data_IF_550607914752
#
_entry.id   IF_550607914752
#
_cell.length_a   1.000
_cell.length_b   1.000
_cell.length_c   1.000
_cell.angle_alpha   90.00
_cell.angle_beta   90.00
_cell.angle_gamma   90.00
#
_symmetry.space_group_name_H-M   'P 1'
#
loop_
_entity.id
_entity.type
_entity.pdbx_description
1 polymer ?
#
# COMPACT_ATOMS: atom_id res chain seq x y z
N UNK A 1 -11.33 -83.05 12.29
CA UNK A 1 -10.26 -83.18 11.32
C UNK A 1 -9.64 -82.91 11.14
N UNK A 2 -8.40 -83.48 10.68
CA UNK A 2 -7.02 -82.73 10.50
C UNK A 2 -6.93 -82.15 8.85
N UNK A 3 -6.06 -80.78 9.11
CA UNK A 3 -4.61 -80.90 7.88
C UNK A 3 -4.87 -81.26 6.64
N UNK A 4 -4.40 -81.04 5.45
CA UNK A 4 -3.11 -79.85 5.48
C UNK A 4 -3.38 -79.38 3.91
N UNK A 5 -2.83 -78.46 3.78
CA UNK A 5 -1.61 -78.15 1.95
C UNK A 5 -2.49 -77.42 1.09
N UNK A 6 -2.26 -76.41 0.72
CA UNK A 6 -0.56 -76.26 0.77
C UNK A 6 -0.15 -75.98 -1.09
N UNK A 7 -0.16 -74.73 -1.29
CA UNK A 7 0.06 -74.88 -3.07
C UNK A 7 0.95 -73.34 -3.04
N UNK A 8 2.29 -72.98 -3.49
CA UNK A 8 2.58 -72.15 -3.36
C UNK A 8 2.85 -71.29 -4.93
N UNK A 9 3.22 -70.01 -4.79
CA UNK A 9 3.73 -68.90 -6.63
C UNK A 9 2.89 -67.71 -6.37
N UNK A 10 3.44 -66.91 -6.66
CA UNK A 10 5.07 -66.09 -6.51
C UNK A 10 4.41 -64.41 -6.66
N UNK A 11 4.78 -63.79 -5.84
CA UNK A 11 4.59 -62.29 -5.85
C UNK A 11 5.71 -61.79 -6.85
N UNK A 12 5.71 -61.08 -7.53
CA UNK A 12 6.28 -59.74 -7.71
C UNK A 12 5.08 -58.32 -7.64
N UNK A 13 5.53 -57.93 -6.47
CA UNK A 13 5.86 -56.17 -6.51
C UNK A 13 5.70 -55.38 -7.30
N UNK A 14 3.93 -54.73 -7.31
CA UNK A 14 4.01 -53.59 -7.60
C UNK A 14 3.12 -52.31 -6.28
N UNK A 15 4.35 -51.89 -6.24
CA UNK A 15 4.16 -50.48 -5.04
C UNK A 15 3.19 -49.41 -5.89
N UNK A 16 1.97 -49.47 -5.16
CA UNK A 16 0.98 -47.89 -5.63
C UNK A 16 0.88 -47.21 -4.36
N UNK A 17 1.82 -46.67 -3.67
CA UNK A 17 2.13 -45.73 -2.64
C UNK A 17 0.65 -44.70 -2.94
N UNK A 18 -0.34 -44.75 -2.89
CA UNK A 18 -1.43 -43.36 -2.60
C UNK A 18 -0.86 -42.20 -1.65
N UNK A 19 -0.16 -41.49 -2.21
CA UNK A 19 0.13 -40.58 -1.43
C UNK A 19 -0.94 -39.33 -1.78
N UNK A 20 -1.72 -39.60 -0.91
CA UNK A 20 -2.72 -38.16 -0.64
C UNK A 20 -2.11 -37.08 -0.56
N UNK A 21 -2.05 -35.87 -1.15
CA UNK A 21 -1.07 -34.69 -0.98
C UNK A 21 -1.77 -33.48 -0.12
N UNK A 22 -0.94 -33.27 0.81
CA UNK A 22 -1.30 -32.25 1.62
C UNK A 22 -0.90 -31.25 0.69
N UNK A 23 -1.94 -30.42 0.14
CA UNK A 23 -1.67 -29.35 -0.05
C UNK A 23 -1.92 -28.25 0.54
N UNK A 24 -0.90 -28.09 1.78
CA UNK A 24 -0.44 -26.91 2.11
C UNK A 24 -0.48 -25.85 1.73
N UNK A 25 -1.72 -25.13 1.60
CA UNK A 25 -1.35 -24.23 1.03
C UNK A 25 -0.31 -22.49 1.73
N UNK A 26 0.71 -22.94 1.88
CA UNK A 26 1.85 -21.87 2.38
C UNK A 26 1.25 -20.70 1.99
N UNK A 27 0.75 -19.36 2.75
CA UNK A 27 0.61 -18.16 2.50
C UNK A 27 2.24 -17.61 2.77
N UNK A 28 2.62 -17.53 1.64
CA UNK A 28 3.91 -16.73 1.60
C UNK A 28 4.15 -15.72 2.67
N UNK A 29 4.08 -15.52 3.46
CA UNK A 29 3.52 -13.96 4.60
C UNK A 29 4.80 -13.07 3.58
N UNK A 30 4.90 -12.75 2.29
CA UNK A 30 5.05 -11.71 1.79
C UNK A 30 5.48 -10.70 3.29
N UNK A 31 6.93 -10.52 3.50
CA UNK A 31 7.53 -9.26 4.83
C UNK A 31 6.94 -8.11 3.87
N UNK A 32 5.98 -7.55 3.88
CA UNK A 32 5.64 -6.19 3.55
C UNK A 32 6.69 -5.19 4.01
N UNK A 33 8.11 -4.81 3.13
CA UNK A 33 9.39 -4.52 3.20
C UNK A 33 8.30 -2.81 4.00
N UNK A 34 9.10 -2.90 5.46
CA UNK A 34 8.12 -1.59 5.68
C UNK A 34 8.90 -0.56 5.17
N UNK A 35 7.60 0.56 4.79
CA UNK A 35 7.54 1.66 4.58
C UNK A 35 9.19 2.30 5.28
N UNK A 36 9.86 2.58 4.74
CA UNK A 36 11.24 3.70 4.81
C UNK A 36 10.20 4.95 5.44
N UNK A 37 11.39 5.77 6.15
CA UNK A 37 10.86 7.69 6.82
C UNK A 37 10.38 7.87 5.84
N UNK A 38 10.89 7.50 4.85
CA UNK A 38 10.64 8.68 3.03
C UNK A 38 9.43 8.10 2.34
N UNK A 39 9.46 6.88 2.57
CA UNK A 39 7.94 6.31 2.10
C UNK A 39 6.95 6.33 2.84
N UNK A 40 7.23 6.23 4.01
CA UNK A 40 6.31 6.20 5.11
C UNK A 40 5.43 7.91 4.73
N UNK A 41 6.27 8.81 4.48
CA UNK A 41 5.52 10.64 4.33
C UNK A 41 4.96 10.14 2.66
N UNK A 42 5.40 9.29 1.62
CA UNK A 42 5.07 9.12 0.44
C UNK A 42 3.84 8.75 0.31
N UNK A 43 3.50 7.19 0.88
CA UNK A 43 2.60 7.08 0.87
C UNK A 43 1.21 8.07 1.94
N UNK A 44 1.79 8.57 2.88
CA UNK A 44 0.46 9.46 3.67
C UNK A 44 0.51 10.60 2.87
N UNK A 45 1.37 11.23 1.78
CA UNK A 45 0.94 12.34 1.20
C UNK A 45 0.32 11.67 -0.12
N UNK A 46 0.19 10.89 -0.72
CA UNK A 46 -0.53 10.17 -1.53
C UNK A 46 -1.90 9.82 -1.39
N UNK A 47 -2.59 9.26 0.05
CA UNK A 47 -3.56 9.28 0.53
C UNK A 47 -4.36 10.48 0.44
N UNK A 48 -3.58 11.24 1.12
CA UNK A 48 -4.34 12.86 1.16
C UNK A 48 -4.55 13.56 0.09
N UNK A 49 -3.59 12.99 -1.29
CA UNK A 49 -3.77 13.82 -2.11
C UNK A 49 -5.32 13.05 -2.95
N UNK A 50 -5.11 12.17 -2.87
CA UNK A 50 -6.14 11.55 -3.48
C UNK A 50 -7.56 11.30 -2.93
N UNK A 51 -7.32 11.98 -1.68
CA UNK A 51 -8.66 11.63 -0.70
C UNK A 51 -9.38 13.71 -1.55
N UNK A 52 -8.44 14.57 -1.45
CA UNK A 52 -8.56 15.94 -1.56
C UNK A 52 -9.06 16.06 -3.11
N UNK A 53 -8.54 15.36 -3.91
CA UNK A 53 -8.79 15.31 -5.79
C UNK A 53 -10.03 14.90 -6.03
N UNK A 54 -10.12 13.61 -5.28
CA UNK A 54 -11.93 12.91 -5.36
C UNK A 54 -12.57 14.12 -4.55
N UNK A 55 -12.80 14.36 -4.04
CA UNK A 55 -13.43 15.97 -3.71
C UNK A 55 -13.62 17.03 -4.43
N UNK A 56 -12.47 17.43 -4.85
CA UNK A 56 -12.40 18.19 -5.89
C UNK A 56 -13.32 17.96 -7.31
N UNK A 57 -12.90 16.59 -8.09
CA UNK A 57 -13.44 15.77 -8.56
C UNK A 57 -14.68 15.83 -8.45
N UNK A 58 -15.77 16.32 -7.35
CA UNK A 58 -17.52 15.79 -7.65
C UNK A 58 -18.11 16.15 -8.30
N UNK A 59 -19.12 15.33 -8.53
CA UNK A 59 -20.18 15.86 -9.78
C UNK A 59 -19.50 16.41 -11.08
N UNK A 60 -18.77 16.03 -10.96
CA UNK A 60 -17.43 15.64 -12.95
C UNK A 60 -18.27 14.15 -13.33
N UNK A 61 -18.10 14.12 -14.86
CA UNK A 61 -18.04 13.15 -15.65
C UNK A 61 -17.13 12.22 -15.21
N UNK A 62 -16.09 12.70 -14.58
CA UNK A 62 -14.71 12.35 -13.74
C UNK A 62 -14.83 11.90 -12.28
N UNK A 63 -16.02 11.84 -11.55
CA UNK A 63 -16.16 11.79 -10.68
C UNK A 63 -15.52 10.42 -9.59
N UNK A 64 -14.12 10.20 -8.75
CA UNK A 64 -13.50 9.41 -8.73
C UNK A 64 -13.68 8.91 -7.10
N UNK A 65 -14.82 9.73 -6.21
CA UNK A 65 -14.67 8.95 -4.88
C UNK A 65 -14.74 7.75 -4.66
N UNK A 66 -15.36 6.96 -5.42
CA UNK A 66 -15.45 5.22 -5.47
C UNK A 66 -14.45 4.35 -5.63
N UNK A 67 -13.20 4.94 -6.52
CA UNK A 67 -11.91 4.79 -6.78
C UNK A 67 -11.27 5.27 -5.99
N UNK A 68 -11.15 5.91 -5.14
CA UNK A 68 -10.37 6.74 -3.66
C UNK A 68 -11.03 5.69 -2.50
N UNK A 69 -12.01 5.33 -2.86
CA UNK A 69 -12.51 4.48 -1.65
C UNK A 69 -12.69 2.51 -1.48
N UNK A 70 -11.99 2.18 -3.05
CA UNK A 70 -11.26 1.04 -3.50
C UNK A 70 -9.91 1.29 -3.14
N UNK A 71 -9.26 2.61 -3.67
CA UNK A 71 -8.06 2.47 -3.47
C UNK A 71 -7.34 2.41 -1.39
N UNK A 72 -8.65 3.40 -1.08
CA UNK A 72 -8.17 3.31 0.93
C UNK A 72 -8.19 1.73 1.25
N UNK A 73 -9.61 1.37 0.84
CA UNK A 73 -9.88 -0.05 1.33
C UNK A 73 -9.01 -0.81 1.04
N UNK A 74 -8.28 -1.10 0.00
CA UNK A 74 -7.51 -1.87 -0.35
C UNK A 74 -5.78 -1.78 0.43
N UNK A 75 -5.92 -0.71 0.41
CA UNK A 75 -4.33 0.19 1.58
C UNK A 75 -4.56 0.33 2.97
N UNK A 76 -5.38 -0.15 3.48
CA UNK A 76 -6.10 0.72 5.03
C UNK A 76 -4.50 0.50 6.01
N UNK A 77 -4.21 -0.79 5.82
CA UNK A 77 -3.18 -1.13 6.36
C UNK A 77 -2.04 -0.54 6.63
N UNK A 78 -1.40 -0.06 5.25
CA UNK A 78 -0.27 0.71 4.97
C UNK A 78 -0.17 1.39 5.29
N UNK A 79 -1.22 2.61 4.99
CA UNK A 79 -2.02 3.89 5.18
C UNK A 79 -1.95 3.88 6.48
N UNK A 80 -2.63 3.71 7.66
CA UNK A 80 -2.66 3.75 9.01
C UNK A 80 -0.91 3.53 9.29
N UNK A 81 -0.77 2.54 8.72
CA UNK A 81 1.09 2.07 9.77
C UNK A 81 2.15 3.40 8.99
N UNK A 82 2.10 4.03 7.70
CA UNK A 82 2.41 5.37 7.28
C UNK A 82 1.92 6.56 8.38
N UNK A 83 0.68 6.61 8.22
CA UNK A 83 0.56 7.93 9.19
C UNK A 83 0.79 7.67 10.70
N UNK A 84 0.71 6.40 11.41
CA UNK A 84 1.47 5.71 12.79
C UNK A 84 3.23 6.15 12.42
N UNK A 85 4.24 6.14 11.51
CA UNK A 85 5.46 6.58 11.80
C UNK A 85 6.19 7.65 11.45
N UNK A 86 4.98 8.71 10.85
CA UNK A 86 5.08 9.87 10.41
C UNK A 86 4.81 11.06 11.64
N UNK A 87 3.63 9.98 12.88
CA UNK A 87 3.55 10.65 14.06
C UNK A 87 4.47 10.41 14.77
N UNK A 88 5.08 9.69 15.00
CA UNK A 88 6.16 9.03 15.96
C UNK A 88 7.54 10.06 15.53
N UNK A 89 7.62 10.03 14.06
CA UNK A 89 8.74 11.07 13.48
C UNK A 89 8.66 12.34 14.46
N UNK A 90 7.39 12.75 14.32
CA UNK A 90 6.91 14.17 14.79
C UNK A 90 7.29 14.25 16.41
N UNK A 91 7.08 13.25 17.08
CA UNK A 91 7.52 13.01 18.36
C UNK A 91 9.21 12.90 18.75
N UNK A 92 9.28 12.33 17.76
CA UNK A 92 11.02 12.60 17.88
C UNK A 92 11.66 13.58 18.08
N UNK A 93 10.83 14.34 17.10
CA UNK A 93 11.17 15.88 16.19
C UNK A 93 11.08 17.30 17.46
N UNK A 94 9.59 16.88 17.65
CA UNK A 94 9.06 18.06 18.87
C UNK A 94 8.64 18.14 20.06
N UNK A 95 9.00 16.37 20.41
CA UNK A 95 8.17 16.06 21.74
C UNK A 95 6.68 16.06 21.42
N UNK A 96 6.34 15.23 22.47
CA UNK A 96 4.90 14.57 22.39
C UNK A 96 3.55 15.52 22.16
N UNK A 97 3.92 16.81 22.91
CA UNK A 97 2.86 17.77 22.84
C UNK A 97 2.58 18.23 22.10
N UNK A 98 4.15 18.78 21.15
CA UNK A 98 4.24 19.40 19.95
C UNK A 98 3.75 18.44 18.24
N UNK A 99 3.63 17.13 18.91
CA UNK A 99 3.73 16.27 17.40
C UNK A 99 2.73 16.30 16.78
N UNK A 100 1.17 16.44 17.34
CA UNK A 100 -0.27 16.02 17.30
C UNK A 100 -0.58 17.05 15.95
N UNK A 101 0.03 18.40 16.92
CA UNK A 101 -0.43 20.12 16.00
C UNK A 101 0.72 19.94 14.61
N UNK A 102 1.76 19.31 15.11
CA UNK A 102 2.80 19.58 13.46
C UNK A 102 2.05 18.38 12.43
N UNK A 103 1.31 17.35 13.02
CA UNK A 103 1.06 16.42 12.18
C UNK A 103 -0.02 17.06 11.66
N UNK A 104 -0.74 17.60 12.34
CA UNK A 104 -2.24 18.59 11.94
C UNK A 104 -1.82 19.40 10.74
N UNK A 105 -1.17 20.57 11.05
CA UNK A 105 -0.56 21.60 10.05
C UNK A 105 0.40 20.72 8.56
N UNK A 106 0.85 19.85 8.67
CA UNK A 106 1.53 18.98 7.69
C UNK A 106 0.45 18.40 6.81
N UNK A 107 -0.97 18.17 7.18
CA UNK A 107 -2.29 17.76 6.45
C UNK A 107 -2.79 19.15 6.22
N UNK A 108 -2.97 19.72 6.93
CA UNK A 108 -3.31 21.31 6.49
C UNK A 108 -3.00 21.69 4.93
N UNK A 109 -1.24 21.55 5.12
CA UNK A 109 -0.30 22.02 3.73
C UNK A 109 -0.54 21.53 2.85
N UNK A 110 -0.97 19.99 2.84
CA UNK A 110 -0.93 18.66 2.00
C UNK A 110 -2.49 19.56 0.85
N UNK A 111 -3.67 19.49 1.76
CA UNK A 111 -4.81 19.75 1.72
C UNK A 111 -4.70 20.61 0.78
N UNK A 112 -4.11 21.73 1.41
CA UNK A 112 -4.26 22.82 0.73
C UNK A 112 -3.46 23.09 -0.33
N UNK A 113 -2.16 22.00 -0.86
CA UNK A 113 -1.43 22.19 -2.40
C UNK A 113 -2.08 21.58 -3.38
N UNK A 114 -3.18 20.28 -2.81
CA UNK A 114 -4.15 19.86 -3.84
C UNK A 114 -5.72 20.27 -3.89
N UNK A 115 -6.15 21.14 -2.85
CA UNK A 115 -7.85 21.85 -3.17
C UNK A 115 -7.66 22.24 -4.32
N UNK A 116 -7.03 22.77 -5.28
CA UNK A 116 -7.60 22.88 -6.88
C UNK A 116 -7.74 22.23 -7.58
N UNK A 117 -7.28 20.56 -7.27
CA UNK A 117 -6.83 19.33 -8.20
C UNK A 117 -5.34 19.37 -7.87
N UNK A 118 -5.45 18.50 -9.16
CA UNK A 118 -3.85 17.76 -9.18
C UNK A 118 -3.19 18.70 -10.42
N UNK A 119 -1.92 19.18 -10.16
CA UNK A 119 -1.24 19.78 -10.95
C UNK A 119 -0.61 19.91 -12.40
N UNK A 120 -1.33 18.45 -12.83
CA UNK A 120 -0.94 17.87 -13.96
C UNK A 120 -1.55 17.29 -14.59
N UNK A 121 -2.51 16.34 -13.83
CA UNK A 121 -3.18 15.25 -14.10
C UNK A 121 -5.05 15.88 -13.91
N UNK A 122 -5.46 15.49 -14.96
CA UNK A 122 -7.14 15.70 -15.01
C UNK A 122 -7.92 14.91 -13.96
N UNK A 123 -9.18 14.75 -13.74
CA UNK A 123 -10.22 14.28 -13.05
C UNK A 123 -10.37 12.55 -13.78
N UNK A 124 -9.84 12.11 -15.41
CA UNK A 124 -9.89 11.42 -15.84
C UNK A 124 -9.21 10.41 -15.35
N UNK A 125 -7.97 11.18 -15.47
CA UNK A 125 -6.45 10.56 -15.58
C UNK A 125 -6.14 10.02 -14.17
N UNK A 126 -6.95 10.75 -13.29
CA UNK A 126 -6.99 10.54 -11.77
C UNK A 126 -7.05 9.36 -11.36
N UNK A 127 -8.56 9.41 -11.99
CA UNK A 127 -9.67 8.24 -12.12
C UNK A 127 -9.04 7.13 -12.53
N UNK A 128 -8.31 6.90 -13.09
CA UNK A 128 -7.50 5.90 -13.90
C UNK A 128 -6.54 5.46 -13.07
N UNK A 129 -5.81 6.21 -12.86
CA UNK A 129 -4.64 6.28 -11.95
C UNK A 129 -5.00 5.13 -10.51
N UNK A 130 -5.95 6.20 -10.06
CA UNK A 130 -6.68 5.75 -8.51
C UNK A 130 -6.98 4.12 -8.71
N UNK A 131 -7.78 3.73 -9.56
CA UNK A 131 -8.04 2.52 -10.14
C UNK A 131 -6.78 1.61 -10.38
N UNK A 132 -5.75 2.08 -10.49
CA UNK A 132 -4.85 0.97 -11.09
C UNK A 132 -4.49 0.55 -9.53
N UNK A 133 -3.62 2.39 -8.95
CA UNK A 133 -3.39 1.85 -7.27
C UNK A 133 -4.19 1.01 -6.69
N UNK A 134 -5.37 0.91 -6.44
CA UNK A 134 -6.56 -0.23 -5.93
C UNK A 134 -5.98 -1.65 -6.25
N UNK A 135 -5.10 -1.64 -7.31
CA UNK A 135 -5.18 -3.26 -7.80
C UNK A 135 -3.37 -3.24 -7.74
N UNK A 136 -2.53 -2.81 -7.14
CA UNK A 136 -1.14 -2.44 -6.46
C UNK A 136 -0.95 -3.46 -5.57
N UNK A 137 -0.25 -4.42 -5.53
CA UNK A 137 0.35 -5.27 -4.28
C UNK A 137 1.67 -4.94 -3.91
N UNK A 138 1.70 -4.91 -2.70
CA UNK A 138 3.05 -4.46 -2.02
C UNK A 138 3.30 -3.43 -1.67
N UNK A 139 3.63 -2.90 -0.56
CA UNK A 139 3.93 -1.47 -0.06
C UNK A 139 4.87 -0.95 -1.17
N UNK A 140 5.89 -1.84 -0.97
CA UNK A 140 7.17 -0.66 -1.85
C UNK A 140 7.01 -0.57 -3.14
N UNK A 141 6.04 -1.65 -4.00
CA UNK A 141 5.46 -1.01 -5.42
C UNK A 141 4.38 0.16 -5.24
N UNK A 142 3.50 0.08 -4.84
CA UNK A 142 2.96 1.20 -4.12
C UNK A 142 3.65 2.58 -3.92
N UNK A 143 5.20 2.43 -2.91
CA UNK A 143 5.70 4.29 -2.91
C UNK A 143 6.35 3.99 -4.35
N UNK A 144 6.28 3.37 -4.90
CA UNK A 144 7.26 3.50 -6.68
C UNK A 144 5.83 4.62 -7.10
N UNK A 145 4.60 3.86 -7.52
CA UNK A 145 3.94 4.56 -8.32
C UNK A 145 3.57 5.78 -7.32
N UNK A 146 3.64 6.07 -6.07
CA UNK A 146 3.45 7.38 -5.60
C UNK A 146 4.50 8.19 -5.67
N UNK A 147 5.32 7.97 -6.24
CA UNK A 147 6.49 8.98 -6.87
C UNK A 147 6.27 9.19 -7.86
N UNK A 148 5.76 8.58 -8.77
CA UNK A 148 5.75 9.20 -10.44
C UNK A 148 4.86 9.87 -10.42
N UNK A 149 3.41 9.72 -9.93
CA UNK A 149 2.39 10.72 -9.10
C UNK A 149 2.31 12.02 -8.30
N UNK A 150 3.11 11.38 -7.39
CA UNK A 150 3.43 13.08 -6.65
C UNK A 150 4.69 14.06 -7.38
N UNK A 151 4.23 15.00 -7.06
CA UNK A 151 5.11 16.51 -7.38
C UNK A 151 6.41 16.01 -6.99
N UNK A 152 7.19 15.67 -7.22
CA UNK A 152 8.63 15.64 -7.12
C UNK A 152 8.84 16.67 -5.64
N UNK A 153 9.17 16.42 -4.92
CA UNK A 153 9.46 17.48 -3.57
C UNK A 153 10.53 18.59 -4.31
N UNK A 154 10.19 19.80 -4.68
CA UNK A 154 11.02 20.90 -5.15
C UNK A 154 11.83 20.97 -3.71
N UNK A 155 12.71 20.39 -3.68
CA UNK A 155 14.22 20.51 -2.83
C UNK A 155 14.40 21.97 -2.94
N UNK A 156 13.84 22.55 -2.37
CA UNK A 156 13.73 23.65 -1.46
C UNK A 156 15.49 23.89 -1.18
N UNK A 157 16.21 24.13 -2.24
CA UNK A 157 17.52 23.94 -2.06
C UNK A 157 18.05 25.88 -2.17
N UNK A 158 18.17 25.86 -0.81
CA UNK A 158 18.64 27.15 -0.32
C UNK A 158 18.87 28.46 -1.21
N UNK A 159 18.24 29.29 -0.99
CA UNK A 159 18.61 30.59 -1.36
C UNK A 159 19.72 30.91 0.15
N UNK A 160 20.52 30.51 0.80
CA UNK A 160 21.23 31.48 1.66
C UNK A 160 21.54 32.64 0.52
N UNK A 161 21.46 33.61 0.33
CA UNK A 161 21.79 34.86 0.03
C UNK A 161 22.69 35.58 1.19
N UNK A 162 24.22 35.04 1.01
CA UNK A 162 24.88 35.83 2.16
C UNK A 162 24.83 37.23 1.21
N UNK A 163 24.92 38.37 2.28
CA UNK A 163 25.18 39.29 2.49
C UNK A 163 24.74 40.28 3.30
#
# INVERSE_FOLDING_TARGET
MRKVAGARKALPRLAGVLACGLFIATRMSQAAAMPTVDGAEQLHRLDVMLQVTSKHCSGSSSDFRSAYAAFSQAHRSAIAKAAQQLRAQLVQRHGSIAAASAFERMNARLAAQYRGGHPWLDCEELQTVTRGLAMVQGSATLIEAADQILPKRQATRFATTRD
#
